data_IF_026468332453
#
_entry.id   IF_026468332453
#
_cell.length_a   1.000
_cell.length_b   1.000
_cell.length_c   1.000
_cell.angle_alpha   90.00
_cell.angle_beta   90.00
_cell.angle_gamma   90.00
#
_symmetry.space_group_name_H-M   'P 1'
#
loop_
_entity.id
_entity.type
_entity.pdbx_description
1 polymer ?
#
# COMPACT_ATOMS: atom_id res chain seq x y z
N UNK A 1 -10.40 26.45 -10.65
CA UNK A 1 -11.17 25.07 -11.02
C UNK A 1 -10.44 23.70 -11.92
N UNK A 2 -9.79 24.21 -13.04
CA UNK A 2 -8.78 23.63 -14.00
C UNK A 2 -8.07 22.77 -12.85
N UNK A 3 -6.93 23.51 -12.26
CA UNK A 3 -6.37 23.34 -11.48
C UNK A 3 -6.04 21.89 -10.50
N UNK A 4 -7.73 22.36 -10.12
CA UNK A 4 -7.96 21.04 -9.09
C UNK A 4 -8.37 19.47 -9.98
N UNK A 5 -8.74 19.75 -11.07
CA UNK A 5 -9.52 18.51 -11.80
C UNK A 5 -8.22 18.16 -12.29
N UNK A 6 -7.04 18.55 -13.05
CA UNK A 6 -6.10 18.04 -13.47
C UNK A 6 -5.52 17.27 -12.05
N UNK A 7 -5.12 17.58 -11.21
CA UNK A 7 -4.59 16.82 -9.95
C UNK A 7 -5.23 15.48 -9.36
N UNK A 8 -6.61 15.95 -9.46
CA UNK A 8 -8.12 14.63 -9.24
C UNK A 8 -7.75 13.55 -10.46
N UNK A 9 -7.29 14.06 -11.49
CA UNK A 9 -7.24 13.10 -12.17
C UNK A 9 -5.95 12.17 -12.18
N UNK A 10 -4.59 13.23 -12.22
CA UNK A 10 -3.22 12.35 -12.11
C UNK A 10 -3.34 11.25 -10.74
N UNK A 11 -3.99 11.92 -9.34
CA UNK A 11 -4.18 11.45 -8.64
C UNK A 11 -4.69 9.97 -8.62
N UNK A 12 -5.83 10.00 -9.58
CA UNK A 12 -7.01 9.12 -9.99
C UNK A 12 -6.00 7.52 -10.55
N UNK A 13 -5.39 8.44 -11.73
CA UNK A 13 -3.93 7.50 -12.54
C UNK A 13 -3.06 6.97 -11.80
N UNK A 14 -2.84 7.07 -10.68
CA UNK A 14 -1.90 6.85 -9.83
C UNK A 14 -2.25 5.84 -8.52
N UNK A 15 -3.34 5.92 -8.37
CA UNK A 15 -4.19 4.59 -7.61
C UNK A 15 -4.46 3.67 -9.06
N UNK A 16 -4.78 3.98 -9.81
CA UNK A 16 -5.51 2.80 -10.71
C UNK A 16 -3.95 1.96 -11.02
N UNK A 17 -2.44 2.89 -11.42
CA UNK A 17 -1.32 1.59 -11.62
C UNK A 17 -1.16 1.74 -10.49
N UNK A 18 -0.91 2.05 -9.60
CA UNK A 18 -0.93 0.89 -7.87
C UNK A 18 -1.42 -0.15 -7.94
N UNK A 19 -2.48 -0.18 -8.07
CA UNK A 19 -3.62 -1.22 -8.10
C UNK A 19 -3.60 -2.35 -8.68
N UNK A 20 -3.02 -1.73 -9.90
CA UNK A 20 -2.63 -2.52 -11.34
C UNK A 20 -1.02 -3.34 -11.18
N UNK A 21 -0.33 -2.41 -10.63
CA UNK A 21 1.36 -3.32 -10.18
C UNK A 21 1.00 -4.46 -9.32
N UNK A 22 0.19 -4.16 -7.84
CA UNK A 22 0.23 -4.98 -7.08
C UNK A 22 -0.65 -6.21 -7.24
N UNK A 23 -1.56 -6.27 -8.41
CA UNK A 23 -2.12 -7.47 -9.40
C UNK A 23 -1.49 -7.87 -10.05
N UNK A 24 -0.31 -7.59 -10.55
CA UNK A 24 0.43 -8.45 -11.69
C UNK A 24 1.73 -8.57 -10.57
N UNK A 25 1.98 -8.31 -9.68
CA UNK A 25 3.79 -8.40 -8.83
C UNK A 25 3.66 -9.47 -7.92
N UNK A 26 2.14 -10.47 -8.64
CA UNK A 26 1.59 -11.48 -7.13
C UNK A 26 3.26 -12.93 -6.52
N UNK A 27 4.32 -12.80 -7.41
CA UNK A 27 5.33 -13.55 -7.20
C UNK A 27 5.76 -13.69 -6.03
N UNK A 28 6.47 -12.65 -5.08
CA UNK A 28 7.11 -12.50 -4.44
C UNK A 28 6.04 -11.40 -2.90
N UNK A 29 6.11 -12.32 -2.15
CA UNK A 29 5.48 -11.76 -0.76
C UNK A 29 5.88 -9.91 -0.36
N UNK A 30 7.17 -9.98 -0.85
CA UNK A 30 7.43 -8.58 -0.83
C UNK A 30 7.35 -7.68 -1.56
N UNK A 31 6.61 -7.98 -2.92
CA UNK A 31 6.20 -6.94 -3.83
C UNK A 31 4.63 -7.15 -3.42
N UNK A 32 4.08 -7.49 -2.97
CA UNK A 32 3.07 -7.57 -2.19
C UNK A 32 3.09 -6.50 -1.56
N UNK A 33 3.67 -6.80 -0.26
CA UNK A 33 3.55 -5.89 0.89
C UNK A 33 4.23 -4.31 0.45
N UNK A 34 5.49 -4.50 -0.58
CA UNK A 34 5.45 -3.12 -1.18
C UNK A 34 4.52 -2.32 -1.75
N UNK A 35 3.83 -3.19 -2.76
CA UNK A 35 2.49 -2.55 -3.45
C UNK A 35 1.37 -2.41 -2.56
N UNK A 36 1.10 -2.57 -1.17
CA UNK A 36 0.56 -1.86 -0.43
C UNK A 36 0.60 -1.12 0.35
N UNK A 37 1.59 -0.46 0.07
CA UNK A 37 2.49 0.68 1.40
C UNK A 37 2.51 1.65 0.09
N UNK A 38 2.76 1.34 -1.54
CA UNK A 38 2.43 2.82 -2.22
C UNK A 38 1.29 2.65 -2.44
N UNK A 39 0.11 1.60 -2.17
CA UNK A 39 -1.52 1.86 -2.50
C UNK A 39 -1.41 3.20 -1.47
N UNK A 40 -1.49 2.57 0.16
CA UNK A 40 -1.64 3.09 1.72
C UNK A 40 -1.12 4.98 1.16
N UNK A 41 -0.13 4.74 1.07
CA UNK A 41 0.61 6.51 0.60
C UNK A 41 0.16 6.75 -0.47
N UNK A 42 -0.27 6.31 -1.48
CA UNK A 42 -1.44 7.45 -2.27
C UNK A 42 -2.76 7.54 -1.67
N UNK A 43 -3.42 6.90 -0.74
CA UNK A 43 -4.62 6.83 0.14
C UNK A 43 -4.35 7.93 0.63
N UNK A 44 -3.52 7.93 1.87
CA UNK A 44 -3.16 8.73 2.54
C UNK A 44 -3.04 10.50 1.76
N UNK A 45 -1.93 10.61 0.61
CA UNK A 45 -1.71 11.64 -0.22
C UNK A 45 -3.18 12.23 -0.40
N UNK A 46 -4.11 11.44 -1.31
CA UNK A 46 -5.70 11.31 -1.41
C UNK A 46 -6.27 12.49 -0.75
N UNK A 47 -6.51 11.51 0.64
CA UNK A 47 -6.62 12.21 1.69
C UNK A 47 -6.39 13.53 2.28
N UNK A 48 -5.17 13.94 2.35
CA UNK A 48 -4.47 15.27 2.66
C UNK A 48 -4.95 16.39 1.64
N UNK A 49 -4.89 15.86 0.79
CA UNK A 49 -5.48 16.85 -0.52
C UNK A 49 -6.76 17.25 -1.00
N UNK A 50 -7.71 15.97 -0.45
CA UNK A 50 -9.35 16.27 0.22
C UNK A 50 -9.87 17.80 1.31
N UNK A 51 -8.74 17.28 2.26
CA UNK A 51 -8.77 17.60 3.72
C UNK A 51 -8.14 18.29 4.14
N UNK A 52 -7.27 19.27 2.93
CA UNK A 52 -6.11 20.60 3.46
C UNK A 52 -7.03 21.45 4.11
N UNK A 53 -8.01 21.99 4.08
CA UNK A 53 -8.95 23.19 4.94
C UNK A 53 -8.96 22.26 6.38
N UNK A 54 -8.84 20.86 6.08
CA UNK A 54 -10.09 20.46 7.50
C UNK A 54 -8.93 19.95 8.56
N UNK A 55 -7.83 20.58 9.09
CA UNK A 55 -7.34 20.64 9.98
C UNK A 55 -7.27 19.45 11.20
N UNK A 56 -8.45 19.25 11.24
CA UNK A 56 -8.65 18.18 12.25
C UNK A 56 -8.24 16.73 11.74
N UNK A 57 -8.67 16.84 10.58
CA UNK A 57 -8.67 15.26 9.71
C UNK A 57 -7.45 14.64 9.31
N UNK A 58 -6.15 15.40 9.94
CA UNK A 58 -4.58 15.22 9.61
C UNK A 58 -4.42 14.08 10.19
N UNK A 59 -4.50 14.21 11.78
CA UNK A 59 -4.74 13.28 13.03
C UNK A 59 -5.03 11.99 12.13
N UNK A 60 -6.25 11.80 11.55
CA UNK A 60 -6.71 10.72 11.38
C UNK A 60 -6.00 10.33 10.32
N UNK A 61 -5.75 10.76 9.65
CA UNK A 61 -4.76 9.77 8.41
C UNK A 61 -3.05 9.53 8.94
N UNK A 62 -2.76 10.05 10.28
CA UNK A 62 -1.51 9.61 11.00
C UNK A 62 -1.50 8.16 11.84
N UNK A 63 -2.87 8.38 12.27
CA UNK A 63 -3.59 7.09 12.76
C UNK A 63 -3.56 5.99 11.81
N UNK A 64 -4.04 5.99 10.35
CA UNK A 64 -4.44 5.10 9.44
C UNK A 64 -2.94 5.24 9.05
N UNK A 65 -1.76 5.95 8.99
CA UNK A 65 -0.26 4.68 8.52
C UNK A 65 0.42 4.72 9.71
N UNK A 66 0.28 5.33 11.10
CA UNK A 66 0.42 4.16 12.53
C UNK A 66 -0.04 2.34 11.97
N UNK A 67 -0.99 2.39 11.99
CA UNK A 67 -1.72 1.05 12.00
C UNK A 67 -1.24 0.34 10.90
N UNK A 68 -1.02 0.64 9.38
CA UNK A 68 -0.34 0.52 8.61
C UNK A 68 0.95 -0.38 8.45
N UNK A 69 2.06 0.82 8.90
CA UNK A 69 3.19 0.51 9.56
C UNK A 69 3.45 -0.52 10.60
N UNK A 70 2.44 -1.19 10.90
CA UNK A 70 1.80 -2.00 12.34
C UNK A 70 1.75 -3.21 11.82
N UNK A 71 0.64 -3.52 10.93
CA UNK A 71 0.52 -4.33 9.67
C UNK A 71 1.60 -4.98 9.02
N UNK A 72 2.11 -3.67 8.55
CA UNK A 72 3.72 -4.57 7.90
C UNK A 72 4.90 -4.97 8.25
N UNK A 73 4.47 -4.35 9.70
CA UNK A 73 5.63 -4.84 10.42
C UNK A 73 5.25 -6.54 11.31
N UNK A 74 4.29 -6.90 10.98
CA UNK A 74 4.11 -7.93 11.36
C UNK A 74 4.41 -9.04 10.11
N UNK A 75 3.65 -8.43 8.84
CA UNK A 75 3.39 -9.31 7.50
C UNK A 75 4.92 -9.64 7.17
N UNK A 76 5.80 -8.36 7.37
CA UNK A 76 7.30 -8.98 6.89
C UNK A 76 7.93 -9.73 8.15
N UNK A 77 7.57 -9.42 9.73
CA UNK A 77 7.88 -10.73 10.25
C UNK A 77 7.38 -12.53 10.15
N UNK A 78 5.89 -12.15 9.45
CA UNK A 78 5.87 -13.61 8.94
C UNK A 78 6.70 -14.04 8.12
N UNK A 79 6.89 -12.93 6.81
CA UNK A 79 7.73 -13.27 5.74
C UNK A 79 9.01 -13.64 5.82
N UNK A 80 9.76 -13.05 7.00
CA UNK A 80 11.55 -13.81 6.99
C UNK A 80 10.82 -15.09 7.80
N UNK A 81 9.65 -15.60 9.00
CA UNK A 81 9.67 -16.57 9.65
C UNK A 81 9.55 -17.94 8.11
N UNK A 82 8.70 -17.39 6.88
CA UNK A 82 8.63 -18.10 5.74
C UNK A 82 9.97 -18.88 5.07
N UNK A 83 10.42 -17.34 4.77
CA UNK A 83 11.99 -17.52 4.05
C UNK A 83 13.12 -18.53 5.17
N UNK A 84 13.05 -18.43 6.35
CA UNK A 84 13.61 -19.50 7.67
C UNK A 84 12.68 -20.48 7.25
N UNK A 85 11.68 -21.47 7.02
CA UNK A 85 11.17 -22.18 7.05
C UNK A 85 11.55 -23.18 5.61
N UNK A 86 11.30 -22.30 4.79
CA UNK A 86 11.09 -23.11 3.12
C UNK A 86 12.29 -22.39 2.41
N UNK A 87 12.68 -21.66 2.77
CA UNK A 87 14.04 -21.03 2.13
C UNK A 87 13.26 -20.48 0.58
N UNK A 88 12.27 -20.07 0.51
CA UNK A 88 11.94 -19.29 -0.58
C UNK A 88 10.68 -18.00 -0.30
N UNK A 89 11.10 -17.18 -1.39
CA UNK A 89 9.52 -16.05 -1.17
C UNK A 89 8.49 -16.46 -1.68
N UNK A 90 8.36 -17.54 -2.50
CA UNK A 90 7.25 -17.24 -3.63
C UNK A 90 6.27 -17.95 -2.81
N UNK A 91 4.90 -16.90 -3.22
CA UNK A 91 3.75 -17.34 -2.74
C UNK A 91 2.84 -18.83 -3.73
N UNK A 92 3.42 -18.93 -4.58
CA UNK A 92 3.22 -20.42 -6.11
C UNK A 92 3.75 -21.93 -5.25
N UNK A 93 4.36 -21.82 -4.54
CA UNK A 93 5.62 -23.28 -3.53
C UNK A 93 4.02 -23.50 -2.36
N UNK A 94 3.36 -22.69 -2.19
CA UNK A 94 2.58 -22.38 -0.46
C UNK A 94 1.45 -23.75 -1.44
N UNK A 95 0.82 -23.12 -2.88
CA UNK A 95 -0.46 -23.76 -3.06
C UNK A 95 -0.51 -25.26 -3.41
N UNK A 96 0.57 -25.95 -3.91
CA UNK A 96 0.92 -27.44 -4.09
C UNK A 96 0.98 -28.55 -3.34
N UNK A 97 1.20 -27.98 -2.00
CA UNK A 97 1.37 -29.33 -1.01
C UNK A 97 0.11 -29.59 -0.17
#
# INVERSE_FOLDING_TARGET
MEMSLKLILVSFVWVVLAFSCVVFQRHSLLCILLGLEVVSLILFYCCIMVFIDMQSCVSLGLMFLCYEVCVMSVCLSLMVKMVSSIGCDYVGVFFFS
#
